data_IF_463652515042
#
_entry.id   IF_463652515042
#
_cell.length_a   1.000
_cell.length_b   1.000
_cell.length_c   1.000
_cell.angle_alpha   90.00
_cell.angle_beta   90.00
_cell.angle_gamma   90.00
#
_symmetry.space_group_name_H-M   'P 1'
#
loop_
_entity.id
_entity.type
_entity.pdbx_description
1 polymer ?
#
# COMPACT_ATOMS: atom_id res chain seq x y z
N UNK A 1 47.17 22.80 -55.15
CA UNK A 1 47.39 24.01 -54.65
C UNK A 1 46.77 24.58 -52.89
N UNK A 2 47.70 24.68 -52.56
CA UNK A 2 46.98 25.23 -50.85
C UNK A 2 46.10 24.77 -50.26
N UNK A 3 46.46 24.08 -49.22
CA UNK A 3 47.00 24.70 -48.26
C UNK A 3 46.11 25.44 -47.48
N UNK A 4 45.20 25.06 -45.94
CA UNK A 4 45.15 25.93 -44.52
C UNK A 4 44.34 24.87 -43.59
N UNK A 5 44.85 24.65 -42.61
CA UNK A 5 44.28 23.94 -41.13
C UNK A 5 44.54 25.84 -40.44
N UNK A 6 44.33 26.28 -39.30
CA UNK A 6 43.63 26.14 -38.19
C UNK A 6 42.62 26.67 -37.79
N UNK A 7 41.94 25.88 -36.61
CA UNK A 7 42.20 26.67 -35.22
C UNK A 7 41.58 25.60 -34.24
N UNK A 8 42.19 25.02 -32.91
CA UNK A 8 41.94 24.99 -31.31
C UNK A 8 41.79 26.17 -31.05
N UNK A 9 40.13 25.74 -30.01
CA UNK A 9 40.42 26.54 -29.02
C UNK A 9 40.27 25.94 -28.08
N UNK A 10 41.30 25.59 -26.66
CA UNK A 10 41.66 25.39 -25.32
C UNK A 10 41.09 25.89 -24.45
N UNK A 11 39.53 26.07 -24.24
CA UNK A 11 38.87 26.37 -23.08
C UNK A 11 39.45 25.85 -21.94
N UNK A 12 40.37 26.56 -21.24
CA UNK A 12 40.82 26.04 -19.80
C UNK A 12 40.26 26.88 -18.69
N UNK A 13 39.16 25.87 -17.51
CA UNK A 13 38.30 26.30 -17.09
C UNK A 13 39.44 26.34 -15.76
N UNK A 14 39.73 27.51 -15.30
CA UNK A 14 40.19 27.26 -13.62
C UNK A 14 39.21 27.00 -12.28
N UNK A 15 39.66 26.05 -11.79
CA UNK A 15 38.68 25.92 -10.65
C UNK A 15 39.55 25.87 -9.85
N UNK A 16 39.28 27.26 -8.97
CA UNK A 16 39.89 27.54 -7.82
C UNK A 16 39.05 26.90 -6.88
N UNK A 17 39.92 25.91 -6.04
CA UNK A 17 39.52 25.17 -5.18
C UNK A 17 39.08 25.90 -3.94
N UNK A 18 38.38 27.05 -2.95
CA UNK A 18 38.49 27.22 -1.79
C UNK A 18 38.05 25.94 -0.77
N UNK A 19 38.87 25.79 0.01
CA UNK A 19 38.94 25.02 0.94
C UNK A 19 38.59 25.40 2.13
N UNK A 20 37.07 25.40 2.54
CA UNK A 20 36.78 26.15 3.75
C UNK A 20 37.01 24.89 4.73
N UNK A 21 38.36 25.10 5.77
CA UNK A 21 38.79 24.22 7.04
C UNK A 21 37.85 24.53 7.49
N UNK A 22 36.72 23.85 7.99
CA UNK A 22 35.24 23.83 8.55
C UNK A 22 36.37 23.07 9.93
N UNK A 23 37.47 24.07 10.78
CA UNK A 23 37.69 23.36 12.51
C UNK A 23 36.28 23.17 13.06
N UNK A 24 36.02 22.03 13.14
CA UNK A 24 34.96 21.48 14.32
C UNK A 24 35.64 21.58 15.61
N UNK A 25 35.42 22.79 16.65
CA UNK A 25 35.93 22.78 17.85
C UNK A 25 35.32 21.74 18.47
N UNK A 26 35.50 20.40 18.88
CA UNK A 26 34.79 19.66 19.20
C UNK A 26 35.04 19.89 21.40
N UNK A 27 33.43 19.78 21.25
CA UNK A 27 33.09 19.66 22.92
C UNK A 27 33.67 18.20 23.42
N UNK A 28 34.04 18.32 24.34
CA UNK A 28 34.37 17.36 25.27
C UNK A 28 33.18 16.60 25.71
N UNK A 29 32.14 16.19 24.54
CA UNK A 29 30.81 15.43 24.74
C UNK A 29 31.43 13.97 25.05
N UNK A 30 31.30 13.42 25.86
CA UNK A 30 31.40 11.93 26.34
C UNK A 30 31.34 11.35 24.90
N UNK A 31 31.54 9.73 24.63
CA UNK A 31 31.63 9.37 22.78
C UNK A 31 30.01 9.12 23.27
N UNK A 32 29.58 9.12 22.05
CA UNK A 32 28.31 8.53 22.16
C UNK A 32 28.11 6.69 22.35
N UNK A 33 27.69 6.95 23.46
CA UNK A 33 27.16 5.43 23.56
C UNK A 33 26.81 4.32 22.41
N UNK A 34 27.40 3.29 21.99
CA UNK A 34 27.25 2.74 20.97
C UNK A 34 25.92 2.08 21.17
N UNK A 35 24.82 2.70 20.55
CA UNK A 35 23.62 1.89 20.32
C UNK A 35 23.67 0.95 19.89
N UNK A 36 23.76 -0.28 21.40
CA UNK A 36 23.44 -1.58 20.75
C UNK A 36 21.91 -2.20 19.89
N UNK A 37 22.90 -2.55 18.50
CA UNK A 37 21.14 -3.39 18.00
C UNK A 37 20.34 -4.37 19.04
N UNK A 38 19.08 -3.61 19.42
CA UNK A 38 18.22 -3.96 19.86
C UNK A 38 17.60 -5.15 19.15
N UNK A 39 17.74 -6.66 19.77
CA UNK A 39 17.26 -7.41 19.28
C UNK A 39 15.85 -7.45 18.85
N UNK A 40 15.48 -7.86 17.33
CA UNK A 40 14.56 -7.38 16.64
C UNK A 40 13.10 -8.29 17.48
N UNK A 41 12.24 -7.47 17.69
CA UNK A 41 10.79 -8.11 17.88
C UNK A 41 10.51 -9.26 17.70
N UNK A 42 10.31 -10.61 18.25
CA UNK A 42 9.47 -11.61 17.69
C UNK A 42 7.87 -10.83 17.22
N UNK A 43 7.68 -11.34 15.85
CA UNK A 43 6.71 -10.98 15.32
C UNK A 43 5.67 -12.34 14.92
N UNK A 44 4.52 -13.06 15.24
CA UNK A 44 3.71 -13.73 14.86
C UNK A 44 2.71 -13.33 13.68
N UNK A 45 2.39 -13.98 12.67
CA UNK A 45 1.60 -14.03 11.40
C UNK A 45 0.84 -15.47 11.65
N UNK A 46 -0.74 -14.66 11.19
CA UNK A 46 -1.86 -15.22 11.17
C UNK A 46 -2.42 -15.31 10.14
N UNK A 47 -3.03 -16.69 9.36
CA UNK A 47 -3.77 -16.31 8.65
C UNK A 47 -5.07 -16.80 8.76
N UNK A 48 -5.90 -16.03 8.76
CA UNK A 48 -7.62 -16.96 9.14
C UNK A 48 -8.17 -18.06 8.24
N UNK A 49 -8.74 -18.46 8.73
CA UNK A 49 -9.60 -19.41 7.84
C UNK A 49 -10.15 -18.98 6.40
N UNK A 50 -10.08 -19.69 5.47
CA UNK A 50 -11.03 -18.92 3.96
C UNK A 50 -11.98 -18.60 4.43
N UNK A 51 -12.42 -17.70 3.78
CA UNK A 51 -14.44 -17.10 3.26
C UNK A 51 -14.62 -17.62 1.50
N UNK A 52 -15.65 -18.00 1.52
CA UNK A 52 -15.74 -18.71 0.07
C UNK A 52 -16.71 -16.97 -0.46
N UNK A 53 -16.13 -16.44 -1.38
CA UNK A 53 -17.01 -15.84 -2.11
C UNK A 53 -17.40 -16.10 -3.49
N UNK A 54 -18.64 -16.12 -3.39
CA UNK A 54 -19.38 -16.62 -4.75
C UNK A 54 -19.30 -16.41 -6.25
N UNK A 55 -19.30 -16.33 -7.21
CA UNK A 55 -19.09 -15.64 -8.53
C UNK A 55 -20.14 -14.98 -8.78
N UNK A 56 -21.19 -14.46 -7.25
CA UNK A 56 -22.11 -13.16 -7.72
C UNK A 56 -21.35 -11.91 -7.61
N UNK A 57 -21.87 -11.31 -8.59
CA UNK A 57 -21.26 -9.32 -8.73
C UNK A 57 -21.14 -9.01 -7.14
N UNK A 58 -20.08 -8.61 -6.76
CA UNK A 58 -20.37 -8.22 -5.58
C UNK A 58 -20.60 -8.08 -4.19
N UNK A 59 -20.97 -9.79 -4.16
CA UNK A 59 -21.77 -10.03 -3.27
C UNK A 59 -20.41 -9.60 -1.51
N UNK A 60 -20.53 -8.72 -0.52
CA UNK A 60 -19.54 -8.85 0.51
C UNK A 60 -19.37 -10.31 0.90
N UNK A 61 -17.94 -10.13 1.54
CA UNK A 61 -17.61 -11.59 2.63
C UNK A 61 -16.49 -11.07 3.23
N UNK A 62 -16.79 -11.60 4.59
CA UNK A 62 -15.41 -10.71 5.58
C UNK A 62 -15.05 -11.96 5.97
N UNK A 63 -13.84 -11.48 5.98
CA UNK A 63 -12.46 -12.99 6.41
C UNK A 63 -11.98 -12.02 7.49
N UNK A 64 -11.12 -12.78 9.12
CA UNK A 64 -10.80 -12.70 10.01
C UNK A 64 -9.76 -13.54 10.19
N UNK A 65 -8.20 -12.72 11.13
CA UNK A 65 -7.63 -13.15 11.18
C UNK A 65 -7.36 -12.79 12.99
N UNK A 66 -6.84 -13.95 13.94
CA UNK A 66 -7.09 -12.90 15.32
C UNK A 66 -5.38 -13.59 15.96
N UNK A 67 -5.06 -12.43 16.86
CA UNK A 67 -3.47 -12.57 17.40
C UNK A 67 -3.64 -13.52 18.81
N UNK A 68 -2.78 -13.93 18.82
CA UNK A 68 -2.79 -14.89 19.94
C UNK A 68 -2.86 -14.28 20.83
N UNK A 69 -3.22 -14.84 22.68
CA UNK A 69 -3.22 -14.25 23.90
C UNK A 69 -2.25 -13.12 24.24
N UNK A 70 -2.20 -11.71 24.74
CA UNK A 70 -1.33 -11.40 25.10
C UNK A 70 -0.41 -10.45 23.64
N UNK A 71 -1.07 -10.63 22.52
CA UNK A 71 -0.60 -9.61 21.63
C UNK A 71 -1.92 -8.97 20.81
N UNK A 72 -1.65 -7.74 20.09
CA UNK A 72 -2.51 -7.04 18.79
C UNK A 72 -1.95 -7.02 17.88
N UNK A 73 -2.85 -6.95 16.81
CA UNK A 73 -2.61 -6.50 15.62
C UNK A 73 -1.53 -5.13 15.19
N UNK A 74 -0.50 -5.44 15.04
CA UNK A 74 0.37 -4.17 14.37
C UNK A 74 0.39 -3.56 12.78
N UNK A 75 -0.08 -4.83 12.02
CA UNK A 75 -0.11 -4.87 11.11
C UNK A 75 -1.26 -5.65 10.21
N UNK A 76 -1.66 -5.99 9.24
CA UNK A 76 -2.23 -7.07 8.30
C UNK A 76 -2.40 -6.93 6.77
N UNK A 77 -3.42 -7.88 6.41
CA UNK A 77 -3.79 -7.65 4.73
C UNK A 77 -4.91 -8.67 4.27
N UNK A 78 -4.46 -8.99 3.38
CA UNK A 78 -5.43 -10.50 2.37
C UNK A 78 -4.58 -10.84 2.00
N UNK A 79 -4.97 -12.34 1.75
CA UNK A 79 -5.06 -13.51 0.55
C UNK A 79 -6.20 -13.82 0.05
N UNK A 80 -5.61 -13.87 -1.03
CA UNK A 80 -6.85 -14.50 -1.86
C UNK A 80 -6.41 -15.86 -2.16
N UNK A 81 -7.53 -16.77 -2.72
CA UNK A 81 -7.17 -17.71 -4.35
C UNK A 81 -6.76 -17.12 -5.20
N UNK A 82 -6.32 -18.32 -5.77
CA UNK A 82 -5.69 -17.92 -7.46
C UNK A 82 -6.67 -17.05 -8.30
N UNK A 83 -6.27 -16.60 -9.11
CA UNK A 83 -7.21 -15.23 -9.49
C UNK A 83 -7.54 -14.16 -8.71
N UNK A 84 -6.59 -13.54 -7.68
CA UNK A 84 -6.84 -12.47 -6.91
C UNK A 84 -7.29 -11.08 -8.14
N UNK A 85 -6.92 -11.34 -9.21
CA UNK A 85 -7.73 -10.13 -9.64
C UNK A 85 -9.04 -9.78 -10.03
N UNK A 86 -9.81 -10.72 -9.53
CA UNK A 86 -11.16 -10.52 -9.59
C UNK A 86 -11.66 -10.20 -8.23
N UNK A 87 -10.95 -9.92 -7.30
CA UNK A 87 -11.40 -9.49 -5.89
C UNK A 87 -10.97 -8.14 -5.61
N UNK A 88 -11.72 -7.48 -4.80
CA UNK A 88 -12.03 -5.93 -4.64
C UNK A 88 -12.38 -5.68 -3.26
N UNK A 89 -10.98 -5.20 -2.14
CA UNK A 89 -10.82 -5.35 -0.85
C UNK A 89 -12.14 -3.91 -0.31
N UNK A 90 -12.92 -3.70 0.27
CA UNK A 90 -14.07 -2.60 0.67
C UNK A 90 -13.06 -2.14 2.30
N UNK A 91 -13.05 -3.08 2.97
CA UNK A 91 -12.57 -2.92 4.58
C UNK A 91 -11.08 -3.35 4.34
N UNK A 92 -10.33 -2.70 5.54
CA UNK A 92 -9.04 -3.76 5.82
C UNK A 92 -8.82 -2.72 7.08
N UNK A 93 -9.27 -3.93 8.86
CA UNK A 93 -8.46 -2.74 9.67
C UNK A 93 -8.59 -3.92 11.17
N UNK A 94 -7.69 -3.54 12.20
CA UNK A 94 -8.07 -4.24 13.36
C UNK A 94 -9.00 -3.57 14.29
N UNK A 95 -9.69 -4.55 15.09
CA UNK A 95 -10.69 -4.40 16.05
C UNK A 95 -10.26 -5.47 17.17
N UNK A 96 -9.40 -4.86 18.27
CA UNK A 96 -9.50 -5.45 19.47
C UNK A 96 -8.56 -6.26 18.99
N UNK A 97 -8.28 -7.53 18.94
CA UNK A 97 -6.93 -9.06 18.75
C UNK A 97 -7.34 -9.07 17.15
N UNK A 98 -8.44 -8.69 16.46
CA UNK A 98 -8.82 -9.30 15.06
C UNK A 98 -8.30 -7.92 13.80
N UNK A 99 -7.49 -8.98 12.90
CA UNK A 99 -7.65 -8.31 11.85
C UNK A 99 -8.89 -8.78 10.36
N UNK A 100 -9.98 -7.61 10.34
CA UNK A 100 -10.87 -7.68 9.17
C UNK A 100 -10.72 -7.37 8.03
N UNK A 101 -10.77 -8.28 7.27
CA UNK A 101 -11.25 -7.65 5.64
C UNK A 101 -12.69 -8.01 5.50
N UNK A 102 -12.97 -7.23 4.79
CA UNK A 102 -14.13 -7.48 3.70
C UNK A 102 -13.93 -6.80 2.38
N UNK A 103 -14.37 -7.88 1.31
CA UNK A 103 -13.73 -7.94 0.13
C UNK A 103 -15.26 -8.63 -0.51
N UNK A 104 -14.99 -8.39 -1.74
CA UNK A 104 -15.96 -8.98 -3.17
C UNK A 104 -15.63 -9.42 -4.05
N UNK A 105 -16.53 -9.96 -4.58
CA UNK A 105 -15.85 -10.51 -6.23
C UNK A 105 -16.34 -9.84 -7.42
N UNK A 106 -15.46 -8.73 -7.58
CA UNK A 106 -15.92 -7.32 -8.54
C UNK A 106 -15.92 -7.94 -10.21
N UNK A 107 -15.87 -8.52 -10.23
CA UNK A 107 -15.29 -9.48 -12.10
C UNK A 107 -16.48 -10.71 -12.04
N UNK A 108 -17.07 -11.17 -11.41
CA UNK A 108 -18.06 -12.29 -10.85
C UNK A 108 -17.49 -13.59 -12.06
N UNK A 109 -16.30 -14.04 -12.54
CA UNK A 109 -15.72 -14.78 -13.12
C UNK A 109 -16.05 -16.01 -12.69
N UNK A 110 -15.74 -16.38 -11.21
CA UNK A 110 -15.71 -17.45 -10.66
C UNK A 110 -15.55 -17.68 -9.21
N UNK A 111 -16.23 -18.55 -8.50
CA UNK A 111 -16.03 -18.53 -7.20
C UNK A 111 -14.70 -18.21 -6.90
N UNK A 112 -14.14 -18.12 -5.29
CA UNK A 112 -12.85 -17.90 -4.79
C UNK A 112 -13.01 -17.87 -3.36
N UNK A 113 -11.63 -17.46 -2.72
CA UNK A 113 -11.83 -17.25 -1.09
C UNK A 113 -11.03 -16.46 -0.89
N UNK A 114 -11.18 -15.73 0.08
CA UNK A 114 -10.78 -14.28 0.78
C UNK A 114 -9.86 -14.67 2.43
N UNK A 115 -8.84 -14.80 2.52
CA UNK A 115 -8.59 -14.90 3.91
C UNK A 115 -7.81 -13.68 4.34
N UNK A 116 -8.13 -13.26 5.87
CA UNK A 116 -7.47 -12.06 6.67
C UNK A 116 -5.59 -12.93 6.90
N UNK A 117 -5.33 -12.04 7.05
CA UNK A 117 -3.58 -12.18 7.51
C UNK A 117 -3.55 -11.13 8.62
N UNK A 118 -3.32 -11.12 9.90
CA UNK A 118 -2.60 -10.42 10.71
C UNK A 118 -1.18 -10.41 10.98
N UNK A 119 -0.19 -9.39 11.34
CA UNK A 119 1.11 -9.55 11.68
C UNK A 119 0.68 -9.19 13.59
N UNK A 120 1.23 -9.82 14.34
CA UNK A 120 1.02 -9.75 15.80
C UNK A 120 2.10 -9.21 16.44
N UNK A 121 1.67 -8.44 17.53
CA UNK A 121 3.35 -7.92 18.06
C UNK A 121 2.69 -7.72 20.09
N UNK A 122 3.63 -8.40 20.67
CA UNK A 122 3.01 -7.88 22.03
C UNK A 122 3.66 -6.45 22.28
N UNK A 123 4.15 -6.06 21.99
CA UNK A 123 5.04 -4.29 21.79
C UNK A 123 3.62 -3.34 21.85
N UNK A 124 3.51 -2.54 22.82
CA UNK A 124 2.43 -1.07 23.10
C UNK A 124 2.44 -1.24 21.27
N UNK A 125 1.03 -0.44 20.91
CA UNK A 125 0.58 0.20 20.04
C UNK A 125 -0.86 0.30 20.23
N UNK A 126 -1.26 1.36 19.29
CA UNK A 126 -3.11 1.44 19.76
C UNK A 126 -3.40 1.86 17.95
N UNK A 127 -4.69 1.96 17.95
CA UNK A 127 -5.43 2.09 16.67
C UNK A 127 -6.01 3.14 16.72
N UNK A 128 -5.83 3.89 15.42
CA UNK A 128 -6.60 5.27 15.29
C UNK A 128 -7.10 5.51 13.64
N UNK A 129 -8.69 5.59 13.51
CA UNK A 129 -9.26 5.81 12.87
C UNK A 129 -9.75 7.47 12.86
N UNK A 130 -9.54 8.03 11.22
CA UNK A 130 -9.32 8.48 10.67
C UNK A 130 -11.30 8.96 10.92
N UNK A 131 -11.52 10.58 10.64
CA UNK A 131 -13.02 10.94 10.49
C UNK A 131 -13.55 10.53 9.33
N UNK A 132 -14.53 9.66 9.12
CA UNK A 132 -15.06 9.92 8.32
C UNK A 132 -15.75 10.63 7.23
N UNK A 133 -15.04 10.46 6.02
CA UNK A 133 -14.76 11.60 4.28
C UNK A 133 -16.09 10.81 3.62
N UNK A 134 -16.72 11.80 3.42
CA UNK A 134 -17.54 11.36 1.92
C UNK A 134 -17.13 11.29 0.72
N UNK A 135 -16.96 10.45 0.12
CA UNK A 135 -16.41 10.24 -1.07
C UNK A 135 -17.29 10.58 -2.09
N UNK A 136 -17.52 11.09 -2.86
CA UNK A 136 -18.67 11.31 -3.81
C UNK A 136 -18.39 10.17 -4.70
N UNK A 137 -19.85 9.57 -5.54
CA UNK A 137 -19.67 9.08 -6.53
C UNK A 137 -19.07 9.11 -7.60
N UNK A 138 -18.19 8.03 -8.42
CA UNK A 138 -17.90 7.89 -9.47
C UNK A 138 -16.31 8.46 -9.06
N UNK A 139 -15.84 8.99 -7.91
CA UNK A 139 -14.50 9.53 -7.72
C UNK A 139 -13.38 8.68 -6.80
N UNK A 140 -12.30 9.24 -7.18
CA UNK A 140 -11.06 8.83 -6.10
C UNK A 140 -10.96 9.43 -5.20
N UNK A 141 -10.24 9.01 -4.50
CA UNK A 141 -9.53 9.42 -3.56
C UNK A 141 -8.31 8.85 -2.36
N UNK A 142 -7.47 10.28 -2.12
CA UNK A 142 -6.02 9.35 -1.25
C UNK A 142 -6.27 10.21 0.13
N UNK A 143 -6.74 9.01 0.83
CA UNK A 143 -6.80 9.98 2.63
C UNK A 143 -5.27 9.31 3.14
N UNK A 144 -5.22 10.44 4.36
CA UNK A 144 -3.99 9.88 5.18
C UNK A 144 -4.45 10.22 6.51
N UNK A 145 -4.17 8.86 7.60
CA UNK A 145 -4.22 9.14 8.68
C UNK A 145 -2.90 8.89 9.38
N UNK A 146 -2.26 10.68 10.03
CA UNK A 146 -1.38 10.54 10.21
C UNK A 146 -1.30 9.41 12.34
N UNK A 147 -0.28 9.37 12.80
CA UNK A 147 0.09 8.99 14.36
C UNK A 147 -0.01 9.95 14.94
N UNK A 148 -0.85 10.12 16.25
CA UNK A 148 -0.71 11.45 17.18
C UNK A 148 0.99 11.03 17.43
N UNK A 149 1.29 12.42 18.44
CA UNK A 149 2.43 12.46 19.16
C UNK A 149 3.71 11.70 18.44
N UNK A 150 3.68 12.16 17.21
CA UNK A 150 5.38 11.59 16.96
C UNK A 150 5.79 10.11 16.44
N UNK A 151 4.87 9.43 17.25
CA UNK A 151 4.38 8.00 16.61
C UNK A 151 4.01 7.66 15.43
N UNK A 152 4.77 6.29 14.90
CA UNK A 152 4.99 6.18 13.48
C UNK A 152 4.38 5.09 13.08
N UNK A 153 3.82 4.58 12.04
CA UNK A 153 2.89 3.69 11.81
C UNK A 153 3.43 2.52 11.43
N UNK A 154 2.78 1.38 12.30
CA UNK A 154 3.29 -0.08 12.15
C UNK A 154 2.59 -1.29 10.87
N UNK A 155 1.29 -0.29 10.34
CA UNK A 155 0.39 -1.09 10.20
C UNK A 155 -0.48 0.21 9.60
N UNK A 156 -1.77 -0.42 8.77
CA UNK A 156 -3.10 0.50 8.24
C UNK A 156 -3.71 -0.34 7.04
N UNK A 157 -4.86 0.27 6.94
CA UNK A 157 -5.76 0.46 5.91
C UNK A 157 -6.91 1.24 6.13
N UNK A 158 -7.76 0.64 5.81
CA UNK A 158 -9.34 1.14 5.74
C UNK A 158 -10.76 0.73 5.75
N UNK A 159 -11.42 1.43 6.05
CA UNK A 159 -13.08 1.16 6.25
C UNK A 159 -13.79 1.99 5.22
N UNK A 160 -14.52 1.08 4.53
CA UNK A 160 -15.31 1.57 3.34
C UNK A 160 -16.53 0.49 3.84
N UNK A 161 -18.02 1.71 3.62
CA UNK A 161 -19.11 0.78 4.45
C UNK A 161 -20.16 0.38 3.44
N UNK A 162 -20.00 0.09 2.08
CA UNK A 162 -20.87 0.12 0.96
C UNK A 162 -20.12 -1.01 -0.02
N UNK A 163 -21.16 -1.69 -0.67
CA UNK A 163 -21.08 -2.68 -1.67
C UNK A 163 -20.49 -1.70 -3.20
N UNK A 164 -19.26 -1.79 -3.53
CA UNK A 164 -18.61 -0.83 -4.59
C UNK A 164 -17.55 0.10 -4.46
N UNK A 165 -17.14 0.19 -2.88
CA UNK A 165 -16.47 0.93 -2.60
C UNK A 165 -14.99 -0.15 -2.35
N UNK A 166 -14.12 0.37 -3.05
CA UNK A 166 -12.62 -0.42 -3.41
C UNK A 166 -11.24 0.35 -2.48
N UNK A 167 -10.97 -0.36 -2.33
CA UNK A 167 -9.72 0.20 -1.84
C UNK A 167 -8.06 -0.40 -2.58
N UNK A 168 -7.76 0.52 -3.45
CA UNK A 168 -7.13 0.56 -4.53
C UNK A 168 -5.66 0.38 -4.26
N UNK A 169 -5.27 0.87 -2.82
CA UNK A 169 -4.10 0.82 -2.56
C UNK A 169 -4.13 1.04 -1.12
N UNK A 170 -3.24 0.86 -0.12
CA UNK A 170 -3.33 1.43 0.68
C UNK A 170 -1.45 1.04 1.68
N UNK A 171 -0.56 2.01 2.22
CA UNK A 171 0.36 1.82 2.41
C UNK A 171 1.17 2.76 3.51
N UNK A 172 2.68 3.27 3.90
CA UNK A 172 2.96 3.77 4.72
C UNK A 172 3.61 5.12 3.98
N UNK A 173 3.07 6.33 4.46
CA UNK A 173 3.79 7.41 3.71
C UNK A 173 4.06 8.07 4.77
N UNK A 174 5.63 8.26 5.27
CA UNK A 174 6.37 8.82 6.05
C UNK A 174 5.57 8.65 7.13
N UNK A 175 5.15 9.57 8.00
CA UNK A 175 4.36 9.73 9.71
C UNK A 175 3.27 9.28 9.45
N UNK A 176 2.65 8.58 8.28
CA UNK A 176 1.08 8.38 7.95
C UNK A 176 0.81 7.46 7.43
N UNK A 177 -0.43 6.56 7.75
CA UNK A 177 -0.77 5.76 6.66
C UNK A 177 -1.53 6.34 5.25
N UNK A 178 -1.45 5.84 4.22
CA UNK A 178 -1.90 6.42 3.28
C UNK A 178 -2.76 5.33 2.71
N UNK A 179 -4.33 6.12 2.63
CA UNK A 179 -5.14 4.79 1.46
C UNK A 179 -5.88 5.68 0.29
N UNK A 180 -5.84 5.04 -0.79
CA UNK A 180 -6.50 5.38 -1.91
C UNK A 180 -7.89 4.53 -1.72
N UNK A 181 -9.24 4.92 -2.48
CA UNK A 181 -10.52 4.67 -2.39
C UNK A 181 -10.99 4.77 -3.48
N UNK A 182 -11.61 3.91 -4.31
CA UNK A 182 -12.22 4.65 -5.37
C UNK A 182 -13.87 4.15 -4.90
N UNK A 183 -14.67 5.06 -5.18
CA UNK A 183 -16.00 5.05 -4.83
C UNK A 183 -16.84 4.66 -6.05
N UNK A 184 -16.58 3.34 -7.13
CA UNK A 184 -17.62 2.70 -8.37
C UNK A 184 -19.02 2.46 -7.59
N UNK A 185 -19.87 3.22 -6.75
CA UNK A 185 -21.18 3.21 -6.49
C UNK A 185 -21.98 4.69 -7.38
N UNK A 186 -23.22 4.13 -7.58
CA UNK A 186 -23.80 5.05 -8.12
C UNK A 186 -24.05 6.49 -7.15
N UNK A 187 -23.86 6.23 -5.67
CA UNK A 187 -24.05 7.31 -4.82
C UNK A 187 -23.05 7.49 -3.60
N UNK A 188 -23.17 8.99 -3.08
CA UNK A 188 -22.33 9.47 -2.48
C UNK A 188 -21.73 8.05 -0.92
N UNK A 189 -20.56 7.70 -0.37
CA UNK A 189 -20.41 6.95 0.42
C UNK A 189 -19.25 7.44 1.42
N UNK A 190 -19.79 7.06 2.64
CA UNK A 190 -18.83 7.16 3.86
C UNK A 190 -17.24 6.29 3.65
N UNK A 191 -15.86 6.72 3.86
CA UNK A 191 -14.68 6.11 4.03
C UNK A 191 -13.95 6.97 4.87
N UNK A 192 -12.99 5.79 5.90
CA UNK A 192 -12.79 5.98 7.05
C UNK A 192 -11.00 4.89 6.97
N UNK A 193 -10.16 6.33 6.78
CA UNK A 193 -8.65 5.71 6.63
C UNK A 193 -8.18 4.99 8.20
N UNK A 194 -7.79 4.27 8.37
CA UNK A 194 -7.13 3.56 9.59
C UNK A 194 -5.27 3.36 9.96
N UNK A 195 -4.55 3.51 10.72
CA UNK A 195 -3.61 3.24 11.47
C UNK A 195 -3.16 2.90 12.47
N UNK A 196 -2.49 1.68 12.52
CA UNK A 196 -1.88 1.48 13.63
C UNK A 196 -0.20 1.94 14.06
N UNK A 197 -0.36 2.78 15.20
CA UNK A 197 0.81 3.34 15.45
C UNK A 197 1.54 2.75 17.03
N UNK A 198 2.72 2.99 16.84
CA UNK A 198 3.70 2.70 17.92
C UNK A 198 4.61 3.85 18.20
N UNK A 199 4.91 4.13 19.43
CA UNK A 199 6.23 4.93 19.66
C UNK A 199 7.70 4.28 19.83
N UNK A 200 7.71 2.79 19.72
CA UNK A 200 8.30 1.78 19.53
C UNK A 200 9.05 2.20 17.96
N UNK A 201 10.94 2.92 18.46
CA UNK A 201 11.39 2.84 17.43
C UNK A 201 11.47 1.32 16.40
N UNK A 202 11.10 1.42 15.04
CA UNK A 202 10.83 0.57 14.29
C UNK A 202 11.30 0.74 12.54
N UNK A 203 11.87 0.08 11.91
CA UNK A 203 12.85 0.01 10.68
C UNK A 203 11.83 0.00 9.46
N UNK A 204 11.19 0.54 8.74
CA UNK A 204 10.59 -0.11 7.43
C UNK A 204 11.83 -0.53 6.79
N UNK A 205 11.50 -1.73 6.58
CA UNK A 205 12.20 -3.13 6.08
C UNK A 205 11.27 -3.24 4.61
N UNK A 206 11.03 -2.69 3.24
CA UNK A 206 10.93 -2.61 2.06
C UNK A 206 10.96 -4.07 1.97
N UNK A 207 9.67 -4.49 1.56
CA UNK A 207 10.06 -6.20 1.06
C UNK A 207 10.47 -6.44 -0.09
N UNK A 208 11.63 -7.43 -0.02
CA UNK A 208 11.52 -8.15 -1.09
C UNK A 208 10.96 -9.16 -1.84
N UNK A 209 10.27 -8.55 -3.16
CA UNK A 209 9.37 -9.35 -3.89
C UNK A 209 9.59 -11.04 -3.35
N UNK A 210 8.51 -11.27 -2.80
CA UNK A 210 8.44 -12.91 -2.53
C UNK A 210 8.70 -13.27 -1.45
N UNK A 211 9.09 -12.23 -0.23
CA UNK A 211 9.38 -12.86 1.13
C UNK A 211 8.57 -13.08 2.09
N UNK A 212 6.90 -12.71 1.78
CA UNK A 212 6.32 -12.90 2.56
C UNK A 212 4.94 -13.25 1.61
N UNK A 213 4.90 -14.73 2.01
CA UNK A 213 4.74 -15.67 0.99
C UNK A 213 3.37 -14.98 0.16
N UNK A 214 3.69 -14.59 -1.64
CA UNK A 214 2.47 -14.16 -2.12
C UNK A 214 1.37 -13.15 -1.61
N UNK A 215 2.08 -12.10 -0.46
CA UNK A 215 1.20 -10.89 -0.09
C UNK A 215 0.47 -10.31 -1.51
N UNK A 216 -0.51 -10.35 -1.65
CA UNK A 216 -0.70 -9.18 -2.57
C UNK A 216 -1.99 -8.20 -2.25
N UNK A 217 -2.43 -8.22 -0.96
CA UNK A 217 -2.82 -7.61 -0.56
C UNK A 217 -2.71 -6.70 0.67
N UNK A 218 -1.32 -5.24 0.67
CA UNK A 218 -1.68 -3.99 1.50
C UNK A 218 -0.43 -4.40 2.24
N UNK A 219 0.82 -4.22 1.44
CA UNK A 219 2.07 -3.96 2.12
C UNK A 219 3.22 -4.57 1.00
N UNK A 220 3.64 -3.19 0.70
CA UNK A 220 4.36 -2.87 -0.58
C UNK A 220 3.87 -2.78 -2.02
N UNK A 221 3.39 -1.73 -2.49
CA UNK A 221 3.31 -1.42 -4.18
C UNK A 221 2.22 -2.67 -5.06
N UNK A 222 1.78 -2.33 -5.49
CA UNK A 222 1.22 -2.26 -6.64
C UNK A 222 -0.20 -1.92 -7.56
N UNK A 223 0.01 -1.45 -8.99
CA UNK A 223 -0.77 -1.25 -10.14
C UNK A 223 -2.13 -0.75 -10.13
N UNK A 224 -2.36 0.44 -10.36
CA UNK A 224 -3.71 0.61 -10.55
C UNK A 224 -4.44 0.01 -12.01
N UNK A 225 -5.83 -0.55 -11.58
CA UNK A 225 -6.88 -0.50 -12.83
C UNK A 225 -6.34 0.20 -13.85
N UNK A 226 -6.46 0.23 -15.32
CA UNK A 226 -6.71 0.89 -16.21
C UNK A 226 -8.05 1.17 -16.46
N UNK A 227 -8.12 2.67 -15.96
CA UNK A 227 -9.22 3.37 -16.34
C UNK A 227 -10.12 3.35 -17.82
N UNK A 228 -11.51 1.87 -17.83
CA UNK A 228 -12.03 2.25 -18.90
C UNK A 228 -12.68 2.99 -19.22
N UNK A 229 -11.57 4.35 -20.45
CA UNK A 229 -12.41 5.48 -20.92
C UNK A 229 -13.50 4.84 -21.84
N UNK A 230 -14.39 5.48 -21.56
CA UNK A 230 -15.98 5.02 -22.43
C UNK A 230 -15.01 5.03 -24.18
N UNK A 231 -15.66 4.03 -24.55
CA UNK A 231 -15.83 3.61 -25.61
C UNK A 231 -16.37 4.36 -27.30
N UNK A 232 -15.74 5.16 -27.38
CA UNK A 232 -15.56 5.92 -28.95
C UNK A 232 -15.79 5.11 -30.19
N UNK A 233 -16.94 4.69 -30.61
CA UNK A 233 -17.30 4.15 -32.13
C UNK A 233 -16.42 3.26 -32.70
N UNK A 234 -17.29 2.06 -32.97
CA UNK A 234 -17.23 1.19 -34.19
C UNK A 234 -17.06 1.92 -35.45
N UNK A 235 -15.88 2.29 -36.52
CA UNK A 235 -16.20 2.01 -37.59
C UNK A 235 -16.46 0.51 -38.17
N UNK A 236 -16.71 0.65 -39.69
CA UNK A 236 -17.15 -0.83 -40.00
C UNK A 236 -15.64 -1.99 -40.80
N UNK A 237 -15.64 -3.04 -40.91
CA UNK A 237 -15.07 -4.02 -41.11
C UNK A 237 -14.89 -3.37 -42.71
N UNK A 238 -12.95 -3.78 -43.08
CA UNK A 238 -12.88 -3.99 -44.31
C UNK A 238 -11.92 -5.42 -44.11
N UNK A 239 -12.70 -5.75 -45.26
CA UNK A 239 -12.80 -7.46 -45.35
C UNK A 239 -11.20 -7.80 -46.30
N UNK A 240 -10.21 -8.00 -46.03
CA UNK A 240 -9.24 -8.40 -47.04
C UNK A 240 -9.68 -9.57 -48.31
N UNK A 241 -9.75 -9.56 -49.55
CA UNK A 241 -10.20 -10.78 -50.70
C UNK A 241 -9.38 -12.11 -50.32
N UNK A 242 -9.85 -13.04 -50.39
CA UNK A 242 -8.97 -14.38 -50.51
C UNK A 242 -8.63 -14.11 -51.75
N UNK A 243 -7.53 -14.53 -52.68
CA UNK A 243 -7.37 -14.91 -53.45
C UNK A 243 -7.22 -16.43 -54.03
N UNK A 244 -7.77 -16.80 -55.13
CA UNK A 244 -7.92 -18.37 -55.27
C UNK A 244 -7.73 -18.69 -56.88
N UNK A 245 -6.34 -18.43 -57.75
CA UNK A 245 -6.68 -19.33 -59.00
C UNK A 245 -4.82 -19.15 -59.14
#
# INVERSE_FOLDING_TARGET
MRLTRPALLVATALLTLFGTTATAQGHPGSPAEPILPRAAESLTYVTGAPVEVPDEFRVLRTAKATCPVGQLPTGGGLTTSPKWFQFALTSSYANGRDWIITGMNDQALSSGSISATVVCSPSAHHQVFGGGTTLTRNQVVILHQPCPNGEVPTGGGGRGQAQGVVIQSSLQSLNTWEVRYWNNTGQNQTVEPFVVCSAAPHQLIPGRPGSVGKFHGVGTSWVGYPARHGTGRRGPDRQDPKETA
#
